data_IF_190873073646
#
_entry.id   IF_190873073646
#
_cell.length_a   1.000
_cell.length_b   1.000
_cell.length_c   1.000
_cell.angle_alpha   90.00
_cell.angle_beta   90.00
_cell.angle_gamma   90.00
#
_symmetry.space_group_name_H-M   'P 1'
#
loop_
_entity.id
_entity.type
_entity.pdbx_description
1 polymer ?
#
# COMPACT_ATOMS: atom_id res chain seq x y z
N UNK A 1 -22.00 18.93 13.31
CA UNK A 1 -20.79 18.94 12.19
C UNK A 1 -20.49 19.97 11.27
N UNK A 2 -18.90 20.51 11.23
CA UNK A 2 -18.81 21.78 10.30
C UNK A 2 -19.23 21.08 9.41
N UNK A 3 -19.33 22.11 8.47
CA UNK A 3 -19.63 22.18 7.00
C UNK A 3 -18.30 22.47 6.19
N UNK A 4 -18.47 21.24 5.05
CA UNK A 4 -17.09 21.30 4.10
C UNK A 4 -16.45 22.54 3.70
N UNK A 5 -15.16 22.72 3.87
CA UNK A 5 -14.64 24.21 3.50
C UNK A 5 -13.74 23.59 2.27
N UNK A 6 -13.69 24.48 1.34
CA UNK A 6 -12.39 24.57 0.38
C UNK A 6 -11.48 24.93 0.61
N UNK A 7 -10.07 24.16 0.25
CA UNK A 7 -8.70 24.26 0.87
C UNK A 7 -8.48 24.47 -0.93
N UNK A 8 -7.20 25.37 -0.89
CA UNK A 8 -6.15 25.50 -1.91
C UNK A 8 -4.97 24.27 -1.86
N UNK A 9 -4.57 23.96 -2.78
CA UNK A 9 -3.79 22.94 -2.61
C UNK A 9 -2.59 23.02 -3.17
N UNK A 10 -1.07 22.78 -3.65
CA UNK A 10 -0.02 22.28 -4.77
C UNK A 10 1.06 21.26 -3.97
N UNK A 11 1.47 20.67 -5.17
CA UNK A 11 2.22 19.69 -5.47
C UNK A 11 3.52 20.10 -5.94
N UNK A 12 4.52 20.31 -5.01
CA UNK A 12 6.08 20.27 -5.38
C UNK A 12 6.29 19.32 -6.67
N UNK A 13 7.91 19.30 -7.50
CA UNK A 13 8.27 18.17 -8.21
C UNK A 13 8.39 17.11 -7.59
N UNK A 14 8.92 17.22 -6.12
CA UNK A 14 9.07 15.47 -5.56
C UNK A 14 8.01 15.10 -5.06
N UNK A 15 6.76 16.32 -4.70
CA UNK A 15 4.83 15.44 -4.52
C UNK A 15 4.75 15.33 -3.29
N UNK A 16 5.56 16.52 -2.42
CA UNK A 16 4.82 17.14 -1.57
C UNK A 16 3.89 17.99 -1.12
N UNK A 17 2.28 17.48 -0.67
CA UNK A 17 1.55 18.21 -0.26
C UNK A 17 1.41 19.32 0.44
N UNK A 18 1.16 20.79 -0.35
CA UNK A 18 0.90 21.84 0.75
C UNK A 18 -0.67 22.61 0.62
N UNK A 19 -1.13 22.79 1.23
CA UNK A 19 -2.29 23.29 1.29
C UNK A 19 -2.88 24.41 2.11
N UNK A 20 -3.58 25.80 2.08
CA UNK A 20 -4.35 26.86 2.51
C UNK A 20 -5.46 26.89 2.20
N UNK A 21 -6.33 27.40 3.43
CA UNK A 21 -7.37 27.63 3.49
C UNK A 21 -7.91 28.89 2.75
N UNK A 22 -7.23 29.94 2.90
CA UNK A 22 -7.89 31.09 2.60
C UNK A 22 -7.52 31.54 1.24
N UNK A 23 -6.34 31.19 0.75
CA UNK A 23 -5.66 31.77 -0.63
C UNK A 23 -4.94 30.78 -1.14
N UNK A 24 -4.29 30.54 -2.37
CA UNK A 24 -3.60 29.78 -2.80
C UNK A 24 -2.34 30.69 -2.96
N UNK A 25 -1.41 29.68 -2.07
CA UNK A 25 0.00 29.79 -1.47
C UNK A 25 0.70 30.54 -3.26
N UNK A 26 0.93 31.80 -2.91
CA UNK A 26 2.09 31.96 -3.75
C UNK A 26 3.52 31.62 -3.75
N UNK A 27 4.04 30.88 -2.77
CA UNK A 27 5.51 30.37 -2.55
C UNK A 27 5.48 29.74 -4.34
N UNK A 28 6.78 30.19 -4.75
CA UNK A 28 6.73 29.36 -6.11
C UNK A 28 7.54 27.96 -5.59
N UNK A 29 8.05 27.87 -4.58
CA UNK A 29 8.90 27.07 -4.20
C UNK A 29 8.13 25.51 -2.67
N UNK A 30 9.09 24.40 -2.88
CA UNK A 30 7.96 24.05 -1.65
C UNK A 30 8.96 23.95 0.07
N UNK A 31 7.80 24.35 0.56
CA UNK A 31 8.57 24.78 2.08
C UNK A 31 9.34 23.77 2.92
N UNK A 32 9.41 22.31 2.08
CA UNK A 32 9.87 20.93 2.84
C UNK A 32 11.15 20.64 2.15
N UNK A 33 10.95 20.65 1.07
CA UNK A 33 12.44 20.15 0.32
C UNK A 33 13.09 21.39 -0.66
N UNK A 34 12.11 22.40 -0.98
CA UNK A 34 12.66 23.37 -1.71
C UNK A 34 12.66 23.61 -3.16
N UNK A 35 11.53 22.22 -3.46
CA UNK A 35 11.46 22.10 -4.86
C UNK A 35 10.22 23.40 -5.59
N UNK A 36 10.25 23.72 -7.13
CA UNK A 36 9.32 23.78 -7.87
C UNK A 36 7.79 23.42 -7.41
N UNK A 37 6.67 24.36 -7.61
CA UNK A 37 5.40 23.24 -7.50
C UNK A 37 4.89 23.55 -8.92
N UNK A 38 4.09 22.61 -9.03
CA UNK A 38 3.36 22.06 -10.38
C UNK A 38 1.86 22.11 -10.39
N UNK A 39 2.26 23.32 -11.82
CA UNK A 39 0.69 23.98 -11.94
C UNK A 39 -0.13 23.15 -13.23
N UNK A 40 0.73 22.76 -13.78
CA UNK A 40 0.38 22.50 -15.39
C UNK A 40 1.19 20.96 -15.87
N UNK A 41 0.56 20.15 -16.41
CA UNK A 41 0.97 19.09 -17.19
C UNK A 41 2.29 19.51 -18.12
N UNK A 42 3.46 19.14 -18.09
CA UNK A 42 4.53 19.53 -18.60
C UNK A 42 4.85 19.14 -19.93
N UNK A 43 3.79 18.37 -20.34
CA UNK A 43 3.68 17.37 -22.10
C UNK A 43 2.89 18.37 -22.39
N UNK A 44 1.29 18.29 -22.15
CA UNK A 44 -0.21 18.48 -22.28
C UNK A 44 -0.54 20.02 -21.87
N UNK A 45 -0.20 20.42 -21.12
CA UNK A 45 -0.24 21.96 -20.61
C UNK A 45 -1.64 22.03 -19.60
N UNK A 46 -2.04 21.15 -19.14
CA UNK A 46 -3.31 20.62 -18.60
C UNK A 46 -3.15 21.10 -17.19
N UNK A 47 -3.79 21.89 -16.52
CA UNK A 47 -3.75 22.63 -15.29
C UNK A 47 -4.20 21.59 -13.99
N UNK A 48 -3.65 21.20 -13.04
CA UNK A 48 -3.41 20.20 -12.08
C UNK A 48 -4.46 21.33 -11.47
N UNK A 49 -5.12 19.61 -10.60
CA UNK A 49 -6.29 20.35 -9.58
C UNK A 49 -5.91 21.16 -8.53
N UNK A 50 -5.93 22.71 -8.09
CA UNK A 50 -5.57 23.40 -6.93
C UNK A 50 -6.33 23.62 -5.65
N UNK A 51 -7.33 22.99 -5.92
CA UNK A 51 -8.23 22.98 -5.01
C UNK A 51 -9.03 21.50 -4.75
N UNK A 52 -9.28 21.32 -3.03
CA UNK A 52 -10.35 20.09 -2.41
C UNK A 52 -11.00 20.94 -1.83
N UNK A 53 -12.08 19.78 -1.51
CA UNK A 53 -13.26 20.64 -0.34
C UNK A 53 -12.78 19.00 0.69
N UNK A 54 -12.40 19.23 2.42
CA UNK A 54 -12.56 18.76 3.18
C UNK A 54 -13.29 19.17 4.23
N UNK A 55 -13.23 18.71 5.35
CA UNK A 55 -13.86 19.16 7.11
C UNK A 55 -12.25 19.10 7.66
N UNK A 56 -12.39 20.02 8.50
CA UNK A 56 -11.33 20.65 9.12
C UNK A 56 -11.84 19.09 10.63
N UNK A 57 -11.22 18.12 10.74
CA UNK A 57 -11.31 17.58 11.92
C UNK A 57 -10.92 18.50 13.30
N UNK A 58 -11.77 18.11 14.13
CA UNK A 58 -11.96 18.72 15.49
C UNK A 58 -10.42 17.91 16.53
N UNK A 59 -10.40 16.92 16.23
CA UNK A 59 -8.86 16.32 16.87
C UNK A 59 -8.06 16.88 16.32
N UNK A 60 -7.32 16.82 14.89
CA UNK A 60 -6.33 17.64 14.82
C UNK A 60 -6.24 18.80 14.31
N UNK A 61 -7.27 19.28 14.22
CA UNK A 61 -7.74 20.88 13.65
C UNK A 61 -7.33 20.51 11.92
N UNK A 62 -7.06 19.90 11.62
CA UNK A 62 -6.32 19.57 9.71
C UNK A 62 -7.75 19.13 8.96
N UNK A 63 -7.07 19.54 7.70
CA UNK A 63 -8.60 19.13 6.49
C UNK A 63 -8.36 17.87 6.34
N UNK A 64 -9.37 16.62 6.27
CA UNK A 64 -9.54 15.25 6.27
C UNK A 64 -10.53 14.98 5.20
N UNK A 65 -10.30 14.02 4.55
CA UNK A 65 -9.60 13.62 3.98
C UNK A 65 -8.09 14.53 3.29
N UNK A 66 -7.00 14.47 3.06
CA UNK A 66 -6.34 14.92 2.40
C UNK A 66 -6.07 14.45 1.26
N UNK A 67 -6.57 15.40 -0.40
CA UNK A 67 -6.54 14.56 -1.69
C UNK A 67 -5.39 14.11 -1.71
N UNK A 68 -4.91 12.79 -2.66
CA UNK A 68 -3.93 11.82 -3.25
C UNK A 68 -3.76 12.72 -4.49
N UNK A 69 -2.47 12.65 -4.10
CA UNK A 69 -1.51 13.04 -5.60
C UNK A 69 -1.68 12.54 -6.99
N UNK A 70 -2.04 12.47 -8.06
CA UNK A 70 -2.09 12.02 -8.76
C UNK A 70 -0.74 11.25 -9.65
N UNK A 71 -0.73 10.39 -9.92
CA UNK A 71 0.50 9.71 -11.05
C UNK A 71 0.72 10.19 -11.80
N UNK A 72 -0.10 10.34 -12.90
CA UNK A 72 -0.23 10.63 -14.13
C UNK A 72 -1.14 11.54 -14.29
N UNK A 73 -0.79 12.11 -15.42
CA UNK A 73 -2.28 13.28 -15.94
C UNK A 73 -3.36 12.65 -16.66
N UNK A 74 -4.71 13.31 -15.71
CA UNK A 74 -5.98 12.40 -16.66
C UNK A 74 -6.15 12.96 -18.11
N UNK A 75 -5.46 13.71 -18.60
CA UNK A 75 -5.62 13.84 -20.10
C UNK A 75 -4.43 13.70 -21.10
N UNK A 76 -3.33 13.14 -20.85
CA UNK A 76 -2.51 12.87 -21.82
C UNK A 76 -1.67 11.43 -21.23
N UNK A 77 -1.93 11.14 -20.23
CA UNK A 77 -1.38 9.79 -19.59
C UNK A 77 -0.50 10.25 -19.00
N UNK A 78 0.59 10.91 -19.13
CA UNK A 78 2.06 11.45 -19.28
C UNK A 78 2.45 11.32 -17.60
N UNK A 79 3.60 10.75 -17.31
CA UNK A 79 3.78 10.77 -15.53
C UNK A 79 4.12 12.49 -14.93
N UNK A 80 3.85 12.50 -13.79
CA UNK A 80 4.42 13.81 -13.75
C UNK A 80 5.83 13.61 -12.56
N UNK A 81 6.11 14.92 -12.30
CA UNK A 81 7.97 14.07 -11.65
C UNK A 81 8.27 13.53 -10.45
N UNK A 82 7.00 13.76 -9.98
CA UNK A 82 7.64 12.84 -9.13
C UNK A 82 7.22 10.96 -8.88
N UNK A 83 6.40 10.74 -9.94
CA UNK A 83 6.57 9.62 -10.58
C UNK A 83 7.69 9.44 -11.29
N UNK A 84 8.22 10.07 -12.31
CA UNK A 84 9.49 9.79 -13.05
C UNK A 84 10.29 9.65 -11.96
N UNK A 85 10.86 10.68 -11.27
CA UNK A 85 11.89 10.13 -9.56
C UNK A 85 11.71 8.76 -9.00
N UNK A 86 10.75 8.60 -9.03
CA UNK A 86 10.26 7.42 -8.73
C UNK A 86 10.95 6.13 -9.11
N UNK A 87 10.69 6.25 -10.82
CA UNK A 87 11.12 5.30 -11.68
C UNK A 87 12.66 5.29 -12.09
N UNK A 88 13.32 6.23 -11.59
CA UNK A 88 15.23 6.47 -11.35
C UNK A 88 15.62 5.75 -9.85
N UNK A 89 14.57 5.92 -9.03
CA UNK A 89 14.65 6.01 -7.59
C UNK A 89 14.83 4.09 -7.66
N UNK A 90 13.54 3.16 -8.16
CA UNK A 90 13.40 1.83 -8.45
C UNK A 90 14.89 0.90 -9.34
N UNK A 91 15.51 2.20 -10.03
CA UNK A 91 16.55 1.55 -10.98
C UNK A 91 18.05 1.66 -10.26
N UNK A 92 17.51 2.60 -8.89
CA UNK A 92 19.21 2.51 -8.44
C UNK A 92 19.34 1.70 -6.83
N UNK A 93 18.04 1.32 -6.46
CA UNK A 93 18.10 0.85 -5.42
C UNK A 93 17.25 -0.72 -5.58
N UNK A 94 16.95 -0.92 -6.63
CA UNK A 94 16.12 -2.02 -6.78
C UNK A 94 14.95 -2.44 -6.43
N UNK A 95 14.36 -3.95 -6.55
CA UNK A 95 12.95 -3.96 -6.53
C UNK A 95 12.46 -3.57 -4.70
N UNK A 96 13.41 -3.73 -4.17
CA UNK A 96 13.38 -3.50 -2.31
C UNK A 96 12.29 -2.46 -2.53
N UNK A 97 13.05 -1.22 -2.75
CA UNK A 97 11.96 0.17 -2.52
C UNK A 97 10.25 -0.22 -2.97
N UNK A 98 10.21 -1.05 -4.16
CA UNK A 98 8.69 -1.30 -3.93
C UNK A 98 7.82 -2.47 -3.34
N UNK A 99 8.73 -3.00 -2.16
CA UNK A 99 8.40 -3.94 -1.42
C UNK A 99 7.53 -3.14 0.00
N UNK A 100 6.53 -3.97 0.08
CA UNK A 100 6.53 -3.36 2.06
C UNK A 100 7.67 -3.59 2.84
N UNK A 101 7.41 -2.43 4.18
CA UNK A 101 8.36 -2.24 4.93
C UNK A 101 9.17 -3.61 5.51
N UNK A 102 7.88 -4.41 6.32
CA UNK A 102 7.71 -6.20 6.27
C UNK A 102 8.49 -6.65 5.77
N UNK A 103 8.43 -6.91 4.66
CA UNK A 103 9.36 -7.93 3.85
C UNK A 103 10.39 -7.59 3.52
N UNK A 104 10.69 -6.52 3.02
CA UNK A 104 12.11 -5.72 2.84
C UNK A 104 12.69 -6.59 4.49
N UNK A 105 12.35 -5.69 5.43
CA UNK A 105 13.14 -5.97 6.75
C UNK A 105 13.41 -7.49 7.16
N UNK A 106 12.39 -8.32 6.75
CA UNK A 106 12.61 -10.11 7.08
C UNK A 106 13.41 -10.76 5.99
N UNK A 107 12.93 -10.23 4.45
CA UNK A 107 13.33 -11.04 3.05
C UNK A 107 14.99 -10.46 2.52
N UNK A 108 14.71 -9.42 2.58
CA UNK A 108 16.44 -8.55 2.01
C UNK A 108 17.58 -9.31 2.40
N UNK A 109 17.55 -9.54 4.13
CA UNK A 109 18.86 -9.54 4.32
C UNK A 109 19.23 -11.27 4.53
N UNK A 110 18.36 -12.48 4.05
CA UNK A 110 17.94 -13.59 3.80
C UNK A 110 18.72 -13.54 2.33
N UNK A 111 17.91 -13.26 1.28
CA UNK A 111 17.82 -13.01 0.02
C UNK A 111 19.07 -12.54 -0.23
N UNK A 112 19.56 -11.92 0.14
CA UNK A 112 21.33 -10.96 -0.31
C UNK A 112 22.37 -12.12 0.32
N UNK A 113 21.92 -13.00 1.18
CA UNK A 113 23.00 -13.95 1.59
C UNK A 113 22.74 -15.06 1.00
N UNK A 114 21.75 -15.35 -0.34
CA UNK A 114 21.25 -16.60 -1.13
C UNK A 114 20.52 -17.70 -0.22
N UNK A 115 19.45 -17.02 0.70
CA UNK A 115 18.50 -17.54 1.42
C UNK A 115 17.48 -17.83 0.98
N UNK A 116 17.15 -17.91 -0.07
CA UNK A 116 16.08 -17.75 -1.08
C UNK A 116 14.67 -18.50 -0.31
N UNK A 117 15.00 -19.53 -0.13
CA UNK A 117 13.64 -20.63 0.68
C UNK A 117 13.23 -19.89 1.86
N UNK A 118 14.52 -18.99 2.79
CA UNK A 118 14.47 -18.81 4.15
C UNK A 118 13.88 -17.43 4.21
N UNK A 119 14.21 -16.50 2.73
CA UNK A 119 13.66 -15.14 2.76
C UNK A 119 11.76 -15.70 2.39
N UNK A 120 11.56 -16.16 1.81
CA UNK A 120 10.19 -16.45 1.27
C UNK A 120 9.82 -16.97 2.79
N UNK A 121 9.89 -18.44 3.50
CA UNK A 121 9.10 -18.56 4.48
C UNK A 121 9.33 -17.22 5.38
N UNK A 122 10.15 -16.69 6.07
CA UNK A 122 10.35 -15.85 7.03
C UNK A 122 9.22 -14.99 6.61
N UNK A 123 9.16 -14.56 5.59
CA UNK A 123 8.04 -13.04 4.88
C UNK A 123 6.54 -13.89 5.22
N UNK A 124 6.37 -15.02 4.78
CA UNK A 124 4.95 -15.83 5.13
C UNK A 124 4.56 -16.16 6.39
N UNK A 125 5.62 -16.29 6.58
CA UNK A 125 5.09 -16.43 8.48
C UNK A 125 4.82 -15.48 9.53
N UNK A 126 5.45 -14.13 9.33
CA UNK A 126 5.11 -13.09 9.52
C UNK A 126 3.87 -12.35 9.13
N UNK A 127 3.43 -12.61 7.77
CA UNK A 127 2.34 -12.45 7.13
C UNK A 127 1.37 -13.37 8.12
N UNK A 128 1.61 -14.54 7.84
CA UNK A 128 0.51 -15.36 9.01
C UNK A 128 0.02 -14.72 10.48
N UNK A 129 1.38 -14.39 11.64
CA UNK A 129 1.43 -13.71 12.91
C UNK A 129 1.05 -12.67 12.67
N UNK A 130 0.61 -11.57 11.62
CA UNK A 130 -0.16 -10.15 11.73
C UNK A 130 -1.27 -10.84 11.70
N UNK A 131 -1.75 -11.53 10.38
CA UNK A 131 -3.18 -12.13 10.57
C UNK A 131 -4.01 -12.62 11.71
N UNK A 132 -3.24 -13.73 12.04
CA UNK A 132 -3.28 -14.90 13.24
C UNK A 132 -3.74 -13.41 14.98
N UNK A 133 -2.82 -12.71 15.15
CA UNK A 133 -2.65 -11.52 16.22
C UNK A 133 -4.11 -10.55 15.68
N UNK A 134 -4.59 -9.96 14.33
CA UNK A 134 -5.72 -9.07 14.18
C UNK A 134 -6.66 -9.88 14.66
N UNK A 135 -7.01 -11.43 14.55
CA UNK A 135 -7.90 -12.25 14.85
C UNK A 135 -8.34 -12.32 16.12
N UNK A 136 -6.84 -12.87 17.09
CA UNK A 136 -7.04 -13.51 18.47
C UNK A 136 -7.67 -11.97 18.89
N UNK A 137 -7.14 -10.63 18.62
CA UNK A 137 -7.43 -9.54 19.33
C UNK A 137 -8.83 -9.31 18.95
N UNK A 138 -9.49 -9.94 18.21
CA UNK A 138 -11.04 -9.74 17.82
C UNK A 138 -12.08 -10.96 18.46
N UNK A 139 -11.79 -11.85 18.32
CA UNK A 139 -12.10 -13.24 18.66
C UNK A 139 -12.09 -14.01 20.18
N UNK A 140 -10.75 -13.79 20.73
CA UNK A 140 -10.01 -14.44 21.28
C UNK A 140 -9.84 -16.03 21.03
N UNK A 141 -10.00 -16.50 19.62
CA UNK A 141 -9.70 -17.32 19.16
C UNK A 141 -8.27 -17.99 18.77
N UNK A 142 -7.64 -18.51 18.59
CA UNK A 142 -6.39 -19.40 18.06
C UNK A 142 -6.39 -20.12 17.04
N UNK A 143 -6.17 -19.61 15.71
CA UNK A 143 -6.07 -20.39 14.15
C UNK A 143 -4.85 -20.10 13.93
N UNK A 144 -4.28 -20.53 12.76
CA UNK A 144 -2.76 -20.71 12.26
C UNK A 144 -3.38 -20.93 10.63
N UNK A 145 -2.70 -20.77 9.97
CA UNK A 145 -2.12 -20.93 8.62
C UNK A 145 -4.09 -21.18 7.60
N UNK A 146 -4.02 -21.89 7.05
CA UNK A 146 -5.43 -21.99 5.94
C UNK A 146 -6.82 -21.89 6.80
N UNK A 147 -6.92 -22.33 8.08
CA UNK A 147 -8.25 -22.31 8.83
C UNK A 147 -8.15 -20.67 9.18
N UNK A 148 -7.07 -20.59 9.60
CA UNK A 148 -6.98 -19.02 9.90
C UNK A 148 -8.03 -17.76 9.18
N UNK A 149 -6.94 -17.96 7.70
CA UNK A 149 -7.56 -16.99 6.02
C UNK A 149 -8.84 -16.98 6.01
N UNK A 150 -9.29 -18.63 6.24
CA UNK A 150 -10.85 -18.54 5.80
C UNK A 150 -11.54 -18.17 6.83
N UNK A 151 -11.56 -18.30 7.73
CA UNK A 151 -12.15 -17.78 8.95
C UNK A 151 -12.25 -16.26 9.24
N UNK A 152 -10.73 -15.34 9.02
CA UNK A 152 -10.46 -13.87 9.22
C UNK A 152 -11.28 -13.38 8.05
N UNK A 153 -10.81 -13.66 7.00
CA UNK A 153 -11.34 -12.79 5.79
C UNK A 153 -12.82 -13.64 4.75
N UNK A 154 -13.35 -14.26 5.34
CA UNK A 154 -15.17 -14.82 4.30
C UNK A 154 -15.73 -13.73 4.49
N UNK A 155 -16.49 -13.50 3.20
CA UNK A 155 -17.27 -13.17 2.58
C UNK A 155 -19.04 -12.94 3.54
N UNK A 156 -19.05 -13.87 3.93
CA UNK A 156 -20.39 -13.78 4.72
C UNK A 156 -20.44 -13.05 6.22
N UNK A 157 -19.57 -13.68 7.04
CA UNK A 157 -18.83 -12.93 7.86
C UNK A 157 -17.30 -12.41 8.61
N UNK A 158 -17.23 -11.93 8.17
CA UNK A 158 -15.62 -11.56 8.04
C UNK A 158 -15.01 -11.23 9.62
N UNK A 159 -13.56 -11.52 9.91
CA UNK A 159 -13.42 -10.91 11.22
C UNK A 159 -12.00 -9.74 10.96
N UNK A 160 -12.09 -9.59 9.85
CA UNK A 160 -10.92 -8.73 8.99
C UNK A 160 -11.67 -8.39 7.73
N UNK A 161 -12.41 -6.76 7.62
CA UNK A 161 -12.98 -6.12 6.32
C UNK A 161 -11.50 -5.95 5.73
N UNK A 162 -11.57 -6.20 4.68
CA UNK A 162 -10.58 -5.46 2.98
C UNK A 162 -10.93 -4.43 2.42
N UNK A 163 -12.51 -4.24 2.53
CA UNK A 163 -13.11 -3.72 1.33
C UNK A 163 -14.80 -3.16 1.58
N UNK A 164 -15.41 -2.30 0.84
CA UNK A 164 -16.92 -1.99 1.33
C UNK A 164 -17.28 -3.11 1.52
N UNK A 165 -18.30 -4.09 2.11
CA UNK A 165 -18.84 -5.28 1.84
C UNK A 165 -20.77 -4.80 1.58
N UNK A 166 -20.68 -3.66 1.33
CA UNK A 166 -22.12 -3.22 0.86
C UNK A 166 -22.23 -2.97 -0.20
N UNK A 167 -21.22 -2.63 -1.39
CA UNK A 167 -20.76 -3.64 -2.86
C UNK A 167 -20.84 -5.02 -3.20
N UNK A 168 -21.00 -5.02 -4.36
CA UNK A 168 -21.02 -6.29 -4.83
C UNK A 168 -18.97 -6.48 -5.46
N UNK A 169 -18.38 -5.33 -5.55
CA UNK A 169 -17.52 -4.78 -6.17
C UNK A 169 -16.26 -5.14 -4.71
N UNK A 170 -16.24 -4.41 -3.43
CA UNK A 170 -16.16 -4.55 -2.32
C UNK A 170 -16.30 -6.11 -1.88
N UNK A 171 -17.10 -7.22 -1.78
CA UNK A 171 -17.69 -8.55 -1.35
C UNK A 171 -16.40 -9.56 -2.40
N UNK A 172 -16.57 -9.24 -3.71
CA UNK A 172 -15.06 -9.67 -4.67
C UNK A 172 -14.34 -9.57 -4.56
N UNK A 173 -14.08 -8.38 -4.14
CA UNK A 173 -12.35 -8.27 -3.65
C UNK A 173 -12.31 -9.15 -2.19
N UNK A 174 -13.29 -8.95 -1.62
CA UNK A 174 -12.89 -9.31 -0.29
C UNK A 174 -12.94 -11.19 -0.26
N UNK A 175 -13.71 -11.66 -1.07
CA UNK A 175 -13.19 -12.97 -1.26
C UNK A 175 -12.02 -13.48 -2.12
N UNK A 176 -11.60 -12.73 -2.87
CA UNK A 176 -10.70 -12.49 -4.04
C UNK A 176 -8.57 -12.91 -3.31
N UNK A 177 -9.26 -11.55 -2.41
CA UNK A 177 -8.16 -11.59 -1.08
C UNK A 177 -8.06 -13.11 -0.44
N UNK A 178 -9.47 -13.36 0.54
CA UNK A 178 -9.42 -14.42 1.05
C UNK A 178 -9.45 -15.39 0.06
N UNK A 179 -9.13 -16.01 -1.08
CA UNK A 179 -8.54 -17.15 -1.94
C UNK A 179 -7.17 -16.67 -2.08
N UNK A 180 -6.75 -15.54 -2.34
CA UNK A 180 -5.19 -15.40 -2.47
C UNK A 180 -4.09 -15.83 -1.24
N UNK A 181 -4.67 -14.72 -0.06
CA UNK A 181 -4.19 -15.28 1.33
C UNK A 181 -4.24 -17.31 1.78
N UNK A 182 -5.51 -17.65 1.83
CA UNK A 182 -5.44 -19.15 1.91
C UNK A 182 -4.58 -19.55 0.71
N UNK A 183 -4.27 -19.65 -0.58
CA UNK A 183 -3.32 -20.40 -1.52
C UNK A 183 -1.89 -20.53 -1.26
N UNK A 184 -1.95 -18.52 -0.29
CA UNK A 184 -0.31 -18.28 -0.21
C UNK A 184 0.22 -19.24 0.93
N UNK A 185 -0.83 -19.50 2.33
CA UNK A 185 -0.99 -20.37 3.33
C UNK A 185 -0.51 -21.64 2.98
N UNK A 186 -1.80 -21.85 2.11
CA UNK A 186 -1.04 -23.93 1.19
C UNK A 186 -0.17 -24.09 0.64
N UNK A 187 0.17 -23.04 -0.47
CA UNK A 187 1.19 -23.64 -1.42
C UNK A 187 2.33 -23.00 -1.30
N UNK A 188 3.09 -22.04 -0.68
CA UNK A 188 4.05 -21.08 -0.12
C UNK A 188 4.54 -21.40 1.42
N UNK A 189 4.08 -21.08 2.09
CA UNK A 189 3.86 -21.27 3.19
C UNK A 189 4.31 -22.78 3.81
N UNK A 190 3.62 -23.15 3.05
CA UNK A 190 3.10 -25.25 3.41
C UNK A 190 3.88 -25.88 2.01
N UNK A 191 4.90 -26.14 1.90
CA UNK A 191 5.61 -26.66 0.75
C UNK A 191 5.50 -28.74 0.96
N UNK A 192 6.23 -28.82 2.71
CA UNK A 192 5.85 -30.09 2.91
C UNK A 192 7.43 -30.11 3.63
N UNK A 193 7.01 -30.47 5.37
CA UNK A 193 7.90 -30.98 5.93
C UNK A 193 8.75 -31.57 6.45
N UNK A 194 9.06 -32.25 5.10
CA UNK A 194 9.97 -33.31 4.72
C UNK A 194 10.87 -33.17 3.50
N UNK A 195 10.80 -32.67 2.85
CA UNK A 195 12.40 -31.78 1.82
C UNK A 195 12.95 -30.79 1.96
N UNK A 196 14.22 -30.81 1.57
CA UNK A 196 14.87 -29.36 1.20
C UNK A 196 14.53 -28.34 0.62
N UNK A 197 13.72 -27.53 0.13
CA UNK A 197 12.80 -26.94 -0.74
C UNK A 197 13.80 -25.98 -1.33
N UNK A 198 14.47 -26.01 -2.33
CA UNK A 198 15.43 -24.99 -3.38
C UNK A 198 14.68 -24.19 -4.54
N UNK A 199 15.06 -23.02 -3.91
CA UNK A 199 14.32 -22.15 -5.13
C UNK A 199 15.05 -21.01 -5.36
N UNK A 200 15.19 -20.75 -6.99
CA UNK A 200 15.60 -19.58 -7.47
C UNK A 200 15.40 -17.99 -6.74
N UNK A 201 16.56 -17.21 -7.08
CA UNK A 201 16.66 -15.79 -6.54
C UNK A 201 15.37 -15.25 -7.38
N UNK A 202 15.05 -15.68 -8.70
CA UNK A 202 13.82 -15.19 -9.29
C UNK A 202 12.71 -15.61 -8.37
N UNK A 203 11.97 -16.95 -8.29
CA UNK A 203 11.43 -17.40 -8.15
C UNK A 203 10.74 -16.92 -6.41
N UNK A 204 12.12 -16.57 -5.47
CA UNK A 204 11.76 -15.96 -4.51
C UNK A 204 11.60 -14.54 -4.76
N UNK A 205 11.99 -14.07 -5.30
CA UNK A 205 11.46 -12.20 -5.95
C UNK A 205 9.53 -12.45 -6.45
N UNK A 206 8.86 -13.31 -7.19
CA UNK A 206 8.02 -13.60 -7.58
C UNK A 206 6.91 -13.23 -5.92
N UNK A 207 7.52 -14.64 -4.75
CA UNK A 207 6.81 -15.04 -3.52
C UNK A 207 6.92 -13.99 -2.84
N UNK A 208 7.68 -13.07 -2.88
CA UNK A 208 8.25 -11.57 -1.88
C UNK A 208 6.82 -10.49 -2.38
N UNK A 209 7.11 -10.75 -3.80
CA UNK A 209 6.17 -9.62 -4.27
C UNK A 209 4.98 -9.97 -4.50
N UNK A 210 4.21 -10.71 -3.88
CA UNK A 210 2.92 -11.77 -3.70
C UNK A 210 2.70 -11.06 -2.06
N UNK A 211 3.79 -11.63 -1.19
CA UNK A 211 3.26 -11.45 0.16
C UNK A 211 3.36 -9.29 0.30
N UNK A 212 4.17 -8.93 -0.39
CA UNK A 212 4.21 -7.55 -0.61
C UNK A 212 2.62 -7.13 -0.75
N UNK A 213 1.91 -7.40 -2.16
CA UNK A 213 0.62 -7.30 -2.01
C UNK A 213 -0.19 -7.67 -0.94
N UNK A 214 -0.29 -8.84 -0.17
CA UNK A 214 -0.41 -9.01 0.63
C UNK A 214 -0.36 -7.81 2.15
N UNK A 215 0.57 -8.27 1.73
CA UNK A 215 0.56 -6.79 3.62
C UNK A 215 0.07 -5.51 2.92
N UNK A 216 0.33 -4.88 2.23
CA UNK A 216 -0.58 -3.38 1.89
C UNK A 216 -1.78 -3.55 1.70
N UNK A 217 -2.50 -4.85 1.29
CA UNK A 217 -4.16 -4.87 1.42
C UNK A 217 -4.66 -5.03 2.84
N UNK A 218 -3.66 -5.74 3.69
CA UNK A 218 -3.87 -5.88 5.21
C UNK A 218 -4.03 -4.53 5.78
N UNK A 219 -2.77 -3.80 5.28
CA UNK A 219 -2.81 -2.37 6.17
C UNK A 219 -4.28 -1.50 5.56
N UNK A 220 -4.62 -1.75 4.34
CA UNK A 220 -5.58 -0.96 3.95
C UNK A 220 -7.32 -1.42 4.45
N UNK A 221 -7.29 -2.35 5.46
CA UNK A 221 -8.63 -2.80 6.07
C UNK A 221 -9.34 -1.59 6.84
N UNK A 222 -10.35 -1.80 6.67
CA UNK A 222 -11.60 -1.17 6.92
C UNK A 222 -11.95 -1.17 8.30
#
# INVERSE_FOLDING_TARGET
>A
MPRPSRFFVKFCANGHLIYADEAPSTATNCQICGEKFIEQCANCGKALGNTFVARVSYLTKKPEPLPSRPEFCGNCGSPFPWTQQRHKIIEETGIWLLMHPKVVELGKPRFNAGHYADAVESVFKELNARVKQLYLEATSDELDGVPLMRKAFTPSNPIIILDDLATETGKNIQQGYMELFTGSMAGIRNPKAHHNVHISAERATHHLMLASLLFFKLGEKK
#
